data_IF_071420164216
#
_entry.id   IF_071420164216
#
_cell.length_a   1.000
_cell.length_b   1.000
_cell.length_c   1.000
_cell.angle_alpha   90.00
_cell.angle_beta   90.00
_cell.angle_gamma   90.00
#
_symmetry.space_group_name_H-M   'P 1'
#
loop_
_entity.id
_entity.type
_entity.pdbx_description
1 polymer ?
#
# COMPACT_ATOMS: atom_id res chain seq x y z
N UNK A 1 60.38 22.79 16.39
CA UNK A 1 59.30 22.90 17.22
C UNK A 1 58.32 21.14 17.13
N UNK A 2 58.77 20.05 17.83
CA UNK A 2 57.82 19.33 17.78
C UNK A 2 56.39 19.30 17.36
N UNK A 3 55.43 18.91 16.83
CA UNK A 3 54.13 19.20 16.66
C UNK A 3 53.46 18.26 18.12
N UNK A 4 53.20 18.76 19.52
CA UNK A 4 52.28 18.45 20.48
C UNK A 4 51.18 18.46 20.18
N UNK A 5 50.49 19.13 19.68
CA UNK A 5 49.00 20.09 19.38
C UNK A 5 47.91 18.93 19.72
N UNK A 6 47.19 18.73 20.77
CA UNK A 6 46.07 17.52 21.05
C UNK A 6 44.97 17.58 20.56
N UNK A 7 44.59 19.35 19.69
CA UNK A 7 43.41 19.29 19.13
C UNK A 7 43.65 19.34 17.81
N UNK A 8 42.91 18.49 16.48
CA UNK A 8 43.00 18.67 15.75
C UNK A 8 40.89 19.50 14.68
N UNK A 9 40.45 19.65 15.77
CA UNK A 9 39.14 19.94 15.36
C UNK A 9 38.75 20.82 16.61
N UNK A 10 37.70 22.07 16.38
CA UNK A 10 37.17 23.19 17.40
C UNK A 10 35.41 22.93 16.30
N UNK A 11 35.03 23.26 17.56
CA UNK A 11 33.25 22.67 16.96
C UNK A 11 32.60 24.39 17.96
N UNK A 12 32.04 24.88 16.97
CA UNK A 12 30.98 26.28 17.43
C UNK A 12 29.85 26.29 17.45
N UNK A 13 29.08 26.40 18.54
CA UNK A 13 27.39 26.68 17.85
C UNK A 13 27.39 27.84 16.94
N UNK A 14 26.38 27.86 16.44
CA UNK A 14 25.59 29.19 15.51
C UNK A 14 24.84 30.30 16.18
N UNK A 15 25.08 30.97 16.13
CA UNK A 15 24.04 32.39 16.63
C UNK A 15 23.48 33.68 16.10
N UNK A 16 23.98 33.22 14.89
CA UNK A 16 23.51 33.77 13.53
C UNK A 16 24.00 35.38 13.48
N UNK A 17 25.36 35.88 14.57
CA UNK A 17 25.69 36.56 14.78
C UNK A 17 27.46 37.20 14.74
N UNK A 18 28.13 36.09 15.11
CA UNK A 18 29.55 35.89 15.49
C UNK A 18 30.03 35.33 13.95
N UNK A 19 31.22 35.91 13.73
CA UNK A 19 31.98 36.11 12.05
C UNK A 19 32.85 35.07 12.30
N UNK A 20 33.61 35.43 13.89
CA UNK A 20 35.31 35.09 13.67
C UNK A 20 35.35 34.22 14.98
N UNK A 21 36.04 33.05 14.31
CA UNK A 21 36.09 31.80 14.83
C UNK A 21 37.41 31.04 15.13
N UNK A 22 37.92 31.66 16.43
CA UNK A 22 39.89 30.84 16.66
C UNK A 22 40.04 29.16 16.23
N UNK A 23 40.90 28.96 15.90
CA UNK A 23 41.69 27.88 16.11
C UNK A 23 43.18 27.57 16.47
N UNK A 24 43.16 26.12 17.01
CA UNK A 24 44.76 26.18 17.91
C UNK A 24 45.64 25.21 17.26
N UNK A 25 44.86 24.36 15.96
CA UNK A 25 45.82 23.65 15.30
C UNK A 25 46.84 24.72 14.30
N UNK A 26 48.21 24.12 14.13
CA UNK A 26 48.79 24.51 12.58
C UNK A 26 48.32 24.41 11.19
N UNK A 27 48.55 25.05 11.02
CA UNK A 27 48.44 25.43 9.08
C UNK A 27 49.99 25.60 8.27
N UNK A 28 49.72 24.97 7.31
CA UNK A 28 50.94 25.27 6.10
C UNK A 28 50.49 25.88 5.44
N UNK A 29 49.44 26.01 4.39
CA UNK A 29 48.46 26.50 3.90
C UNK A 29 47.01 27.14 4.19
N UNK A 30 46.97 28.40 3.43
CA UNK A 30 45.54 28.97 4.08
C UNK A 30 44.32 27.72 3.64
N UNK A 31 44.85 26.87 2.51
CA UNK A 31 43.66 25.81 2.26
C UNK A 31 43.66 25.01 3.44
N UNK A 32 44.60 24.64 4.18
CA UNK A 32 44.17 23.43 5.17
C UNK A 32 43.40 23.40 5.94
N UNK A 33 42.77 24.41 6.28
CA UNK A 33 41.37 24.27 7.42
C UNK A 33 40.24 24.11 6.12
N UNK A 34 39.69 22.72 6.83
CA UNK A 34 38.36 22.58 6.07
C UNK A 34 36.95 23.11 7.36
N UNK A 35 36.42 24.11 6.58
CA UNK A 35 35.56 24.16 7.16
C UNK A 35 33.75 23.58 7.39
N UNK A 36 33.23 22.96 7.86
CA UNK A 36 31.65 22.42 7.80
C UNK A 36 30.84 23.00 8.25
N UNK A 37 29.80 23.10 8.16
CA UNK A 37 28.14 23.63 8.54
C UNK A 37 27.27 22.88 8.53
N UNK A 38 26.92 22.27 9.97
CA UNK A 38 26.34 21.17 10.35
C UNK A 38 24.38 21.39 10.48
N UNK A 39 23.60 21.60 9.94
CA UNK A 39 22.11 22.08 9.99
C UNK A 39 21.35 21.26 11.02
N UNK A 40 20.62 21.73 11.53
CA UNK A 40 19.71 21.08 12.97
C UNK A 40 19.24 19.29 12.34
N UNK A 41 18.98 19.25 11.34
CA UNK A 41 18.77 17.89 10.55
C UNK A 41 20.11 17.25 10.51
N UNK A 42 21.04 17.24 10.97
CA UNK A 42 22.36 16.78 10.52
C UNK A 42 22.88 16.82 9.36
N UNK A 43 22.31 17.61 8.61
CA UNK A 43 23.04 17.88 7.13
C UNK A 43 23.97 18.45 7.17
N UNK A 44 25.19 18.29 6.27
CA UNK A 44 26.72 19.12 6.42
C UNK A 44 26.93 19.55 4.94
N UNK A 45 26.76 20.84 4.88
CA UNK A 45 27.96 21.57 4.23
C UNK A 45 29.13 22.35 3.85
N UNK A 46 29.97 22.32 2.77
CA UNK A 46 31.20 22.16 2.87
C UNK A 46 30.78 23.47 2.40
N UNK A 47 32.18 24.36 3.52
CA UNK A 47 32.60 25.38 3.33
C UNK A 47 33.79 26.19 2.06
N UNK A 48 33.91 26.45 1.45
CA UNK A 48 34.51 27.02 0.61
C UNK A 48 35.59 28.23 0.36
N UNK A 49 37.05 27.96 0.88
CA UNK A 49 37.76 29.37 1.48
C UNK A 49 37.43 30.29 0.28
N UNK A 50 37.49 32.10 -0.16
CA UNK A 50 37.62 33.02 -0.25
C UNK A 50 35.94 33.37 -0.56
N UNK A 51 35.23 31.92 -0.75
CA UNK A 51 33.74 32.40 -1.05
C UNK A 51 32.88 32.29 0.35
N UNK A 52 32.89 31.28 1.12
CA UNK A 52 32.17 31.60 2.32
C UNK A 52 33.18 31.93 3.30
N UNK A 53 34.42 32.03 3.86
CA UNK A 53 35.20 32.23 4.73
C UNK A 53 36.65 32.85 4.42
N UNK A 54 37.32 33.49 4.83
CA UNK A 54 38.27 33.44 5.06
C UNK A 54 39.44 33.17 6.27
N UNK A 55 40.45 33.04 6.19
CA UNK A 55 41.72 32.67 6.89
C UNK A 55 42.40 33.66 7.22
N UNK A 56 42.76 34.34 8.50
CA UNK A 56 43.10 35.20 9.28
C UNK A 56 44.79 35.32 9.07
N UNK A 57 45.50 36.13 7.80
CA UNK A 57 46.95 36.16 7.53
C UNK A 57 47.78 36.11 8.78
N UNK A 58 49.05 35.40 8.56
CA UNK A 58 50.06 35.32 9.92
C UNK A 58 50.68 34.05 9.16
N UNK A 59 51.69 34.33 10.49
CA UNK A 59 53.13 33.23 10.68
C UNK A 59 52.13 31.82 10.76
N UNK A 60 51.39 31.05 10.18
CA UNK A 60 50.86 29.99 10.32
C UNK A 60 51.15 28.50 11.44
N UNK A 61 52.55 28.99 12.16
CA UNK A 61 53.12 28.21 13.02
C UNK A 61 52.01 27.56 14.52
N UNK A 62 51.04 28.41 14.83
CA UNK A 62 50.19 28.20 16.41
C UNK A 62 48.79 28.82 15.81
N UNK A 63 47.96 28.15 15.27
CA UNK A 63 46.81 28.88 15.19
C UNK A 63 46.47 29.77 14.34
N UNK A 64 45.04 30.53 14.53
CA UNK A 64 44.35 31.54 13.53
C UNK A 64 42.65 31.58 13.84
N UNK A 65 42.67 32.30 12.92
CA UNK A 65 40.79 32.48 13.12
C UNK A 65 40.11 32.51 11.70
N UNK A 66 39.16 31.65 11.38
CA UNK A 66 38.55 31.35 10.78
C UNK A 66 37.13 32.28 10.59
N UNK A 67 36.99 33.40 9.44
CA UNK A 67 36.31 34.50 9.12
C UNK A 67 34.87 34.11 8.31
N UNK A 68 34.31 33.53 9.01
CA UNK A 68 32.47 33.58 7.89
C UNK A 68 32.35 34.72 7.27
N UNK A 69 31.83 34.55 6.12
CA UNK A 69 31.29 36.08 5.55
C UNK A 69 30.11 35.98 5.83
N UNK A 70 29.21 35.00 6.08
CA UNK A 70 27.49 35.07 6.58
C UNK A 70 28.20 34.38 8.01
N UNK A 71 27.31 34.66 8.81
CA UNK A 71 27.35 34.65 10.43
C UNK A 71 26.55 33.17 9.87
N UNK A 72 27.14 31.65 11.05
CA UNK A 72 26.46 30.92 10.84
C UNK A 72 24.98 30.56 11.89
N UNK A 73 23.37 30.19 11.02
CA UNK A 73 22.66 30.55 12.20
C UNK A 73 22.49 29.56 13.07
N UNK A 74 21.51 30.49 13.94
CA UNK A 74 21.17 29.76 15.17
C UNK A 74 20.64 28.40 14.93
N UNK A 75 20.90 27.29 15.61
CA UNK A 75 20.39 26.46 15.68
C UNK A 75 21.67 25.27 14.59
N UNK A 76 22.57 25.69 14.22
CA UNK A 76 23.42 25.20 13.46
C UNK A 76 25.35 24.83 13.98
N UNK A 77 25.80 24.02 13.60
CA UNK A 77 27.38 23.68 14.26
C UNK A 77 28.13 23.76 13.24
N UNK A 78 29.24 24.88 13.69
CA UNK A 78 30.56 25.13 12.42
C UNK A 78 31.30 24.62 12.98
N UNK A 79 31.53 23.96 12.25
CA UNK A 79 32.85 22.53 12.73
C UNK A 79 34.28 22.72 11.63
N UNK A 80 35.24 23.38 12.28
CA UNK A 80 36.79 23.79 11.75
C UNK A 80 37.43 22.68 12.23
N UNK A 81 38.09 21.96 11.02
CA UNK A 81 39.25 20.74 11.25
C UNK A 81 40.07 21.11 10.65
N UNK A 82 41.34 20.56 11.08
CA UNK A 82 42.47 20.25 10.05
C UNK A 82 42.71 19.25 8.74
N UNK A 83 42.84 19.63 7.91
CA UNK A 83 42.86 18.92 6.86
C UNK A 83 44.25 19.36 5.68
N UNK A 84 45.33 18.93 6.27
CA UNK A 84 46.61 19.10 5.52
C UNK A 84 46.74 17.82 4.24
N UNK A 85 46.91 18.45 2.61
CA UNK A 85 46.69 17.48 1.83
C UNK A 85 48.34 16.78 1.45
N UNK A 86 48.25 15.35 1.50
CA UNK A 86 49.19 14.04 1.48
C UNK A 86 50.55 14.37 0.27
N UNK A 87 50.82 15.66 0.01
CA UNK A 87 51.95 15.45 -0.35
C UNK A 87 53.24 16.07 -0.05
N UNK A 88 54.56 15.35 -0.14
CA UNK A 88 55.99 15.61 0.37
C UNK A 88 56.49 17.37 -0.05
N UNK A 89 56.65 18.15 0.47
CA UNK A 89 56.64 19.31 -0.51
C UNK A 89 58.39 19.64 0.39
N UNK A 90 59.63 18.31 1.00
CA UNK A 90 60.74 18.71 1.08
C UNK A 90 61.73 17.73 -0.02
N UNK A 91 62.53 18.59 -0.45
CA UNK A 91 63.21 18.00 -1.52
C UNK A 91 65.07 18.22 -1.10
N UNK A 92 65.58 17.13 -1.02
CA UNK A 92 66.55 16.77 0.01
C UNK A 92 67.78 16.74 -1.19
N UNK A 93 68.44 17.70 -0.93
CA UNK A 93 70.16 18.08 -2.16
C UNK A 93 71.38 17.01 -1.56
N UNK A 94 71.05 16.19 -2.55
CA UNK A 94 72.74 15.47 -2.39
C UNK A 94 73.72 16.21 -1.75
N UNK A 95 74.74 16.00 -0.97
CA UNK A 95 75.62 16.38 -0.23
C UNK A 95 75.51 18.01 0.08
N UNK A 96 74.10 18.39 0.76
CA UNK A 96 73.99 19.64 0.78
C UNK A 96 74.30 20.15 2.30
N UNK A 97 73.81 21.48 2.59
CA UNK A 97 73.54 21.45 4.15
C UNK A 97 72.69 20.32 4.83
N UNK A 98 72.89 20.17 5.83
CA UNK A 98 71.02 19.61 6.84
C UNK A 98 70.11 20.35 6.85
N UNK A 99 69.17 20.34 6.28
CA UNK A 99 67.83 21.05 6.51
C UNK A 99 67.00 21.05 7.78
N UNK A 100 67.78 21.15 8.43
CA UNK A 100 67.03 20.19 9.94
C UNK A 100 65.38 21.11 9.88
N UNK A 101 64.99 22.11 9.62
CA UNK A 101 63.80 22.90 9.92
C UNK A 101 62.78 22.33 8.69
N UNK A 102 63.36 21.72 7.57
CA UNK A 102 61.95 21.18 6.60
C UNK A 102 62.45 19.80 7.03
N UNK A 103 63.13 19.20 7.46
CA UNK A 103 62.75 18.02 8.13
C UNK A 103 61.71 17.70 8.84
N UNK A 104 62.03 18.75 10.07
CA UNK A 104 60.90 18.66 11.42
C UNK A 104 59.44 18.92 10.67
N UNK A 105 59.13 20.33 9.88
CA UNK A 105 58.54 20.70 9.09
C UNK A 105 57.69 19.44 8.34
N UNK A 106 58.46 18.56 7.77
CA UNK A 106 58.09 17.25 7.16
C UNK A 106 57.54 16.47 8.04
N UNK A 107 58.36 15.98 9.24
CA UNK A 107 57.59 14.80 10.35
C UNK A 107 56.71 15.35 10.32
N UNK A 108 56.45 16.56 11.19
CA UNK A 108 55.32 17.33 12.18
C UNK A 108 54.02 16.66 10.65
N UNK A 109 54.22 17.30 9.56
CA UNK A 109 53.72 16.86 8.53
C UNK A 109 52.84 15.76 8.23
N UNK A 110 53.60 14.58 8.49
CA UNK A 110 53.28 13.13 8.42
C UNK A 110 52.62 12.81 9.87
N UNK A 111 52.66 13.42 10.90
CA UNK A 111 51.81 13.00 12.26
C UNK A 111 50.38 13.48 11.92
N UNK A 112 50.47 14.72 11.45
CA UNK A 112 48.68 15.31 10.98
C UNK A 112 48.09 14.67 9.94
N UNK A 113 48.96 14.00 9.10
CA UNK A 113 48.12 13.29 7.79
C UNK A 113 47.92 11.81 9.14
N UNK A 114 48.46 11.41 9.81
CA UNK A 114 47.85 10.31 10.65
C UNK A 114 47.33 10.37 11.70
N UNK A 115 47.10 11.36 11.95
CA UNK A 115 45.70 12.03 12.68
C UNK A 115 44.51 12.31 12.02
N UNK A 116 45.11 12.65 10.84
CA UNK A 116 43.83 12.63 9.70
C UNK A 116 43.06 11.44 9.46
N UNK A 117 44.01 10.53 8.94
CA UNK A 117 43.42 9.32 8.39
C UNK A 117 43.12 8.30 9.72
N UNK A 118 43.50 8.30 11.03
CA UNK A 118 43.17 7.87 12.13
C UNK A 118 41.46 8.67 12.24
N UNK A 119 41.21 9.65 12.31
CA UNK A 119 39.97 10.38 12.53
C UNK A 119 39.11 9.91 11.57
N UNK A 120 39.07 9.65 10.24
CA UNK A 120 38.55 9.14 9.24
C UNK A 120 38.10 7.92 9.29
N UNK A 121 39.09 6.61 9.70
CA UNK A 121 39.22 5.15 9.57
C UNK A 121 38.05 5.50 10.66
N UNK A 122 38.16 5.76 11.75
CA UNK A 122 37.09 6.14 13.58
C UNK A 122 35.89 6.59 12.86
N UNK A 123 35.08 6.49 11.77
CA UNK A 123 34.32 6.78 10.64
C UNK A 123 33.86 6.32 9.79
N UNK A 124 34.83 5.20 9.53
CA UNK A 124 34.49 4.19 8.46
C UNK A 124 33.44 3.08 9.12
N UNK A 125 33.39 2.29 8.46
CA UNK A 125 32.07 0.68 8.49
C UNK A 125 33.83 -0.34 8.73
N UNK A 126 34.24 -1.05 10.10
CA UNK A 126 35.27 -1.70 10.23
C UNK A 126 35.15 -3.04 10.33
N UNK A 127 35.56 -3.86 10.38
CA UNK A 127 35.71 -5.11 10.10
C UNK A 127 36.24 -5.42 12.21
N UNK A 128 35.61 -6.45 12.70
CA UNK A 128 36.80 -6.69 14.47
C UNK A 128 37.83 -6.90 13.54
N UNK A 129 38.67 -6.70 14.85
CA UNK A 129 40.30 -6.84 14.72
C UNK A 129 40.70 -8.27 14.68
N UNK A 130 39.79 -9.72 14.99
CA UNK A 130 40.22 -10.56 14.95
C UNK A 130 39.97 -11.63 13.74
N UNK A 131 39.07 -10.82 12.50
CA UNK A 131 39.12 -11.14 11.72
C UNK A 131 40.32 -10.88 10.97
N UNK A 132 40.60 -11.80 9.90
CA UNK A 132 41.81 -11.56 9.56
C UNK A 132 41.21 -11.31 7.85
N UNK A 133 40.43 -11.36 7.33
CA UNK A 133 39.60 -11.49 5.85
C UNK A 133 39.66 -9.98 5.62
N UNK A 134 39.91 -9.73 4.15
CA UNK A 134 39.72 -8.23 3.92
C UNK A 134 38.19 -7.95 3.35
N UNK A 135 37.74 -7.35 3.77
CA UNK A 135 36.02 -6.61 3.77
C UNK A 135 36.23 -5.81 2.45
N UNK A 136 36.25 -6.99 1.19
CA UNK A 136 36.00 -5.96 -0.26
C UNK A 136 34.69 -5.92 -0.44
N UNK A 137 34.37 -4.93 -0.86
CA UNK A 137 32.77 -4.67 -1.80
C UNK A 137 32.60 -4.96 -2.84
N UNK A 138 31.79 -5.42 -3.61
CA UNK A 138 31.35 -5.97 -4.59
C UNK A 138 31.71 -4.94 -5.73
N UNK A 139 32.04 -4.58 -7.05
CA UNK A 139 32.00 -3.98 -8.15
C UNK A 139 30.72 -3.16 -7.92
N UNK A 140 31.37 -1.67 -8.41
CA UNK A 140 29.83 -0.93 -8.72
C UNK A 140 29.04 -0.67 -9.43
N UNK A 141 29.07 -1.91 -10.26
CA UNK A 141 27.79 -2.20 -11.24
C UNK A 141 26.93 -3.29 -10.66
N UNK A 142 27.15 -4.14 -10.05
CA UNK A 142 26.76 -4.71 -8.54
C UNK A 142 25.81 -4.63 -7.79
N UNK A 143 26.30 -2.84 -7.24
CA UNK A 143 26.02 -2.51 -6.38
C UNK A 143 24.85 -1.56 -6.18
N UNK A 144 25.19 -0.65 -7.43
CA UNK A 144 24.42 0.38 -7.70
C UNK A 144 22.93 0.21 -7.69
N UNK A 145 22.10 0.89 -7.36
CA UNK A 145 20.50 0.87 -6.45
C UNK A 145 20.11 -0.44 -5.41
N UNK A 146 21.20 -1.27 -5.17
CA UNK A 146 21.43 -1.90 -3.86
C UNK A 146 21.76 -1.86 -2.72
N UNK A 147 21.31 -2.43 -2.08
CA UNK A 147 21.80 -2.75 -0.08
C UNK A 147 22.92 -3.42 -0.03
N UNK A 148 23.76 -3.09 0.89
CA UNK A 148 24.92 -3.76 1.41
C UNK A 148 24.25 -4.65 2.12
N UNK A 149 24.60 -6.10 2.08
CA UNK A 149 24.53 -7.65 3.12
C UNK A 149 25.23 -8.24 3.18
N UNK A 150 24.98 -9.18 4.05
CA UNK A 150 26.44 -9.82 3.93
C UNK A 150 26.41 -11.41 3.34
N UNK A 151 27.16 -12.36 2.91
CA UNK A 151 27.10 -13.50 2.99
C UNK A 151 26.59 -14.39 3.98
N UNK A 152 26.28 -15.58 3.35
CA UNK A 152 26.05 -16.75 4.50
C UNK A 152 28.12 -16.92 5.49
N UNK A 153 28.78 -16.51 4.86
CA UNK A 153 30.32 -16.47 4.90
C UNK A 153 30.94 -15.25 5.77
N UNK A 154 29.36 -14.30 5.66
CA UNK A 154 29.96 -13.10 6.29
C UNK A 154 30.89 -12.05 5.61
N UNK A 155 31.00 -12.12 4.07
CA UNK A 155 31.38 -11.23 3.74
C UNK A 155 30.48 -10.26 3.07
N UNK A 156 31.16 -8.97 2.30
CA UNK A 156 29.97 -8.13 2.02
C UNK A 156 29.58 -8.38 0.32
N UNK A 157 28.42 -8.32 0.06
CA UNK A 157 27.48 -8.42 -0.83
C UNK A 157 26.78 -7.33 -1.07
N UNK A 158 26.05 -7.36 -2.17
CA UNK A 158 24.89 -6.24 -2.45
C UNK A 158 23.75 -7.23 -2.50
N UNK A 159 22.86 -6.68 -2.02
CA UNK A 159 21.44 -7.42 -1.73
C UNK A 159 21.18 -7.57 -3.51
N UNK A 160 20.02 -8.69 -3.32
CA UNK A 160 19.56 -9.03 -4.96
C UNK A 160 18.86 -8.05 -5.73
N UNK A 161 17.82 -7.66 -5.00
CA UNK A 161 17.02 -6.11 -5.18
C UNK A 161 17.20 -4.94 -4.70
N UNK A 162 16.62 -4.10 -4.88
CA UNK A 162 16.24 -2.88 -4.62
C UNK A 162 15.64 -2.80 -3.32
N UNK A 163 15.99 -2.53 -2.12
CA UNK A 163 15.18 -3.03 -0.95
C UNK A 163 14.34 -2.00 -1.22
N UNK A 164 14.22 -0.28 -1.57
CA UNK A 164 13.56 0.48 -2.20
C UNK A 164 11.87 -0.47 -2.63
N UNK A 165 12.73 -1.03 -3.95
CA UNK A 165 11.78 -1.54 -4.69
C UNK A 165 10.80 -2.77 -3.89
N UNK A 166 11.30 -3.98 -2.56
CA UNK A 166 10.60 -4.30 -2.25
C UNK A 166 9.64 -3.84 -1.06
N UNK A 167 10.20 -2.74 -0.53
CA UNK A 167 8.92 -2.08 0.08
C UNK A 167 7.78 -1.89 -0.40
N UNK A 168 7.60 -1.43 -1.87
CA UNK A 168 6.50 -1.17 -2.80
C UNK A 168 5.96 -2.41 -3.18
N UNK A 169 6.99 -3.58 -3.59
CA UNK A 169 6.22 -5.18 -4.24
C UNK A 169 5.49 -5.94 -2.73
N UNK A 170 5.64 -4.97 -1.36
CA UNK A 170 5.54 -5.32 0.05
C UNK A 170 3.49 -4.88 -0.05
N UNK A 171 3.84 -3.96 -0.35
CA UNK A 171 2.61 -2.90 -0.01
C UNK A 171 1.27 -3.53 -1.62
N UNK A 172 2.05 -3.58 -2.65
CA UNK A 172 1.07 -4.27 -3.13
C UNK A 172 0.37 -5.48 -3.18
N UNK A 173 1.47 -6.34 -2.61
CA UNK A 173 0.77 -7.93 -2.35
C UNK A 173 -0.35 -7.54 -1.38
N UNK A 174 0.04 -6.69 -0.06
CA UNK A 174 -0.97 -6.42 1.02
C UNK A 174 -2.16 -5.82 0.16
N UNK A 175 -2.15 -4.67 -0.59
CA UNK A 175 -3.61 -4.12 -1.34
C UNK A 175 -3.81 -5.63 -2.51
N UNK A 176 -3.34 -6.07 -2.89
CA UNK A 176 -4.22 -7.63 -3.82
C UNK A 176 -5.09 -8.19 -2.70
N UNK A 177 -4.17 -8.43 -1.74
CA UNK A 177 -4.89 -9.62 0.05
C UNK A 177 -6.09 -8.95 -0.05
N UNK A 178 -6.12 -7.62 0.21
CA UNK A 178 -7.27 -7.19 0.75
C UNK A 178 -8.50 -6.43 -0.32
N UNK A 179 -8.07 -6.54 -1.62
CA UNK A 179 -9.43 -6.78 -2.95
C UNK A 179 -9.72 -8.72 -2.65
N UNK A 180 -9.02 -9.32 -2.58
CA UNK A 180 -9.07 -10.72 -2.91
C UNK A 180 -10.29 -10.82 -1.33
N UNK A 181 -10.03 -10.59 -0.56
CA UNK A 181 -10.61 -11.18 1.01
C UNK A 181 -12.17 -10.37 0.65
N UNK A 182 -12.19 -9.13 -0.03
CA UNK A 182 -13.51 -8.48 -0.50
C UNK A 182 -14.30 -8.86 -1.70
N UNK A 183 -13.62 -9.70 -2.81
CA UNK A 183 -14.19 -10.15 -3.25
C UNK A 183 -14.90 -11.74 -2.87
N UNK A 184 -13.67 -12.46 -1.98
CA UNK A 184 -14.47 -13.04 -1.10
C UNK A 184 -15.74 -13.25 -0.60
N UNK A 185 -15.92 -12.14 0.06
CA UNK A 185 -17.04 -11.83 1.30
C UNK A 185 -18.42 -11.67 -0.06
N UNK A 186 -17.82 -10.90 -0.66
CA UNK A 186 -19.04 -10.45 -1.84
C UNK A 186 -19.77 -11.72 -2.50
N UNK A 187 -18.87 -12.76 -2.94
CA UNK A 187 -19.49 -13.78 -3.22
C UNK A 187 -19.83 -14.65 -2.36
N UNK A 188 -19.97 -15.05 -0.97
CA UNK A 188 -20.15 -15.16 -0.11
C UNK A 188 -22.22 -14.29 -0.03
N UNK A 189 -21.95 -13.39 0.18
CA UNK A 189 -23.26 -12.39 -0.12
C UNK A 189 -24.50 -13.17 -1.32
N UNK A 190 -23.25 -13.40 -2.47
CA UNK A 190 -24.24 -13.65 -3.58
C UNK A 190 -24.56 -15.00 -3.42
N UNK A 191 -24.12 -15.68 -2.85
CA UNK A 191 -24.83 -17.41 -2.64
C UNK A 191 -25.54 -17.30 -1.77
N UNK A 192 -25.25 -16.69 -0.87
CA UNK A 192 -26.78 -16.50 0.35
C UNK A 192 -27.63 -16.05 -0.60
N UNK A 193 -27.69 -14.91 -1.00
CA UNK A 193 -28.75 -14.01 -1.99
C UNK A 193 -29.19 -15.01 -3.35
N UNK A 194 -28.45 -15.52 -4.08
CA UNK A 194 -28.96 -16.66 -4.84
C UNK A 194 -30.09 -18.03 -3.94
N UNK A 195 -29.25 -18.45 -3.01
CA UNK A 195 -30.12 -19.73 -2.00
C UNK A 195 -31.47 -19.13 -1.66
N UNK A 196 -31.24 -17.75 -1.52
CA UNK A 196 -32.87 -17.19 -1.07
C UNK A 196 -33.98 -17.11 -1.99
N UNK A 197 -33.33 -16.42 -3.47
CA UNK A 197 -33.89 -16.46 -4.47
C UNK A 197 -34.52 -18.00 -4.70
N UNK A 198 -33.86 -19.09 -4.71
CA UNK A 198 -34.07 -20.06 -5.03
C UNK A 198 -35.49 -20.48 -4.10
N UNK A 199 -35.19 -20.67 -2.57
CA UNK A 199 -36.36 -20.76 -1.95
C UNK A 199 -37.81 -20.02 -1.70
N UNK A 200 -37.84 -19.03 -2.53
CA UNK A 200 -38.53 -18.22 -3.08
C UNK A 200 -39.11 -18.53 -4.38
N UNK A 201 -38.35 -18.98 -4.99
CA UNK A 201 -39.03 -19.45 -6.05
C UNK A 201 -39.77 -21.19 -6.19
N UNK A 202 -39.24 -21.80 -4.99
CA UNK A 202 -39.57 -23.35 -4.56
C UNK A 202 -40.88 -23.41 -4.08
N UNK A 203 -41.07 -21.79 -3.20
CA UNK A 203 -42.39 -21.58 -2.47
C UNK A 203 -43.60 -21.17 -3.27
N UNK A 204 -43.13 -20.30 -4.50
CA UNK A 204 -43.93 -20.30 -5.32
C UNK A 204 -44.96 -21.26 -6.37
N UNK A 205 -43.80 -21.88 -6.69
CA UNK A 205 -43.93 -23.23 -7.33
C UNK A 205 -44.88 -23.97 -6.51
N UNK A 206 -44.89 -24.48 -5.37
CA UNK A 206 -45.95 -25.04 -4.41
C UNK A 206 -47.05 -23.90 -4.65
N UNK A 207 -47.33 -22.68 -4.20
CA UNK A 207 -48.52 -22.17 -4.42
C UNK A 207 -49.17 -22.53 -5.72
N UNK A 208 -48.59 -22.07 -6.42
CA UNK A 208 -49.06 -22.61 -7.88
C UNK A 208 -49.70 -23.63 -8.53
N UNK A 209 -48.98 -24.94 -7.95
CA UNK A 209 -49.49 -26.49 -7.79
C UNK A 209 -50.90 -26.51 -6.75
N UNK A 210 -50.39 -25.87 -6.12
CA UNK A 210 -51.83 -25.92 -4.84
C UNK A 210 -53.20 -24.57 -5.64
N UNK A 211 -53.05 -24.22 -5.96
CA UNK A 211 -53.91 -23.29 -7.00
C UNK A 211 -54.55 -24.00 -8.42
N UNK A 212 -53.28 -24.74 -8.98
CA UNK A 212 -54.05 -25.91 -9.76
C UNK A 212 -54.49 -27.34 -9.46
N UNK A 213 -54.39 -27.43 -8.31
CA UNK A 213 -55.14 -28.38 -7.81
C UNK A 213 -56.91 -28.09 -7.43
N UNK A 214 -56.78 -27.06 -7.02
CA UNK A 214 -57.88 -26.26 -6.39
C UNK A 214 -58.54 -25.61 -7.38
N UNK A 215 -57.59 -25.93 -8.89
CA UNK A 215 -59.12 -25.46 -9.80
C UNK A 215 -59.56 -26.76 -10.77
N UNK A 216 -58.61 -27.61 -10.39
CA UNK A 216 -59.22 -29.14 -10.90
C UNK A 216 -60.50 -29.67 -10.20
N UNK A 217 -60.07 -29.60 -8.57
CA UNK A 217 -61.73 -29.44 -7.58
C UNK A 217 -62.78 -28.35 -8.07
N UNK A 218 -62.71 -27.81 -8.35
CA UNK A 218 -63.68 -26.42 -8.54
C UNK A 218 -64.05 -26.94 -10.08
N UNK A 219 -63.79 -27.65 -10.81
CA UNK A 219 -64.31 -27.64 -12.44
C UNK A 219 -65.07 -29.34 -12.18
N UNK A 220 -64.17 -30.01 -11.35
CA UNK A 220 -64.98 -30.92 -11.02
C UNK A 220 -66.49 -30.59 -10.57
N UNK A 221 -66.25 -30.19 -9.37
CA UNK A 221 -67.52 -29.28 -8.79
C UNK A 221 -68.73 -29.09 -9.62
N UNK A 222 -68.04 -27.90 -10.74
CA UNK A 222 -68.76 -27.30 -11.44
C UNK A 222 -69.71 -28.58 -12.49
N UNK A 223 -68.79 -29.52 -12.95
CA UNK A 223 -69.78 -30.61 -13.78
C UNK A 223 -70.55 -30.92 -13.09
N UNK A 224 -70.64 -31.49 -11.97
CA UNK A 224 -71.01 -31.80 -11.18
C UNK A 224 -72.90 -31.10 -11.08
N UNK A 225 -72.30 -30.12 -10.50
CA UNK A 225 -73.87 -29.02 -10.58
C UNK A 225 -74.35 -29.00 -11.61
N UNK A 226 -73.31 -28.93 -12.69
CA UNK A 226 -74.25 -28.77 -14.57
C UNK A 226 -74.94 -29.92 -14.59
N UNK A 227 -74.53 -31.30 -14.51
CA UNK A 227 -75.55 -32.54 -14.81
C UNK A 227 -76.34 -32.31 -13.88
N UNK A 228 -76.60 -31.93 -12.26
CA UNK A 228 -77.31 -31.99 -11.32
C UNK A 228 -78.63 -31.50 -12.40
N UNK A 229 -78.23 -29.93 -13.03
CA UNK A 229 -79.09 -28.93 -13.37
C UNK A 229 -79.94 -29.49 -14.60
N UNK A 230 -79.15 -29.77 -15.52
CA UNK A 230 -79.76 -30.42 -16.79
C UNK A 230 -80.75 -31.88 -15.89
N UNK A 231 -80.17 -32.48 -15.36
CA UNK A 231 -81.43 -33.51 -14.51
C UNK A 231 -82.49 -32.96 -14.08
N UNK A 232 -82.42 -31.80 -13.13
CA UNK A 232 -83.87 -31.61 -13.00
C UNK A 232 -84.91 -30.73 -14.05
N UNK A 233 -83.81 -29.94 -15.05
CA UNK A 233 -84.70 -29.65 -15.76
C UNK A 233 -85.32 -30.39 -16.72
N UNK A 234 -84.87 -31.84 -16.95
CA UNK A 234 -85.38 -32.81 -17.53
C UNK A 234 -86.83 -33.39 -17.19
N UNK A 235 -86.39 -33.59 -15.83
CA UNK A 235 -88.01 -33.83 -15.04
C UNK A 235 -89.13 -33.01 -14.97
N UNK A 236 -88.78 -31.63 -15.14
CA UNK A 236 -89.70 -30.51 -15.08
C UNK A 236 -90.47 -30.53 -16.31
N UNK A 237 -90.32 -31.42 -17.53
CA UNK A 237 -90.90 -31.40 -18.93
C UNK A 237 -91.67 -32.40 -18.68
N UNK A 238 -93.00 -32.35 -17.92
CA UNK A 238 -94.09 -32.89 -17.43
C UNK A 238 -95.16 -32.52 -18.75
N UNK A 239 -95.53 -32.98 -19.56
CA UNK A 239 -96.56 -32.64 -20.43
C UNK A 239 -97.80 -32.78 -19.40
N UNK A 240 -98.79 -32.02 -18.93
CA UNK A 240 -100.35 -31.70 -18.50
C UNK A 240 -100.80 -32.36 -19.33
N UNK A 241 -101.65 -33.04 -19.98
CA UNK A 241 -102.77 -33.24 -21.44
C UNK A 241 -103.80 -32.77 -20.24
N UNK A 242 -104.41 -31.58 -20.14
CA UNK A 242 -105.49 -31.36 -19.98
C UNK A 242 -106.50 -32.02 -21.11
N UNK A 243 -107.32 -33.08 -20.45
CA UNK A 243 -108.54 -33.38 -21.23
C UNK A 243 -109.52 -32.78 -20.67
N UNK A 244 -110.62 -32.60 -21.67
CA UNK A 244 -111.54 -31.29 -21.41
C UNK A 244 -112.33 -31.73 -20.25
N UNK A 245 -112.36 -32.28 -19.30
CA UNK A 245 -112.94 -32.85 -18.38
C UNK A 245 -112.37 -32.92 -16.95
N UNK A 246 -111.16 -32.51 -16.96
CA UNK A 246 -110.57 -32.10 -15.52
C UNK A 246 -109.72 -33.28 -14.72
N UNK A 247 -109.22 -34.25 -15.29
CA UNK A 247 -108.40 -35.22 -14.66
C UNK A 247 -107.61 -35.40 -15.33
N UNK A 248 -106.68 -35.65 -14.03
CA UNK A 248 -104.48 -35.77 -14.70
C UNK A 248 -104.25 -37.36 -14.34
N UNK A 249 -103.93 -37.81 -16.21
CA UNK A 249 -103.45 -38.96 -16.45
C UNK A 249 -102.10 -38.74 -17.15
N UNK A 250 -101.34 -39.43 -16.48
CA UNK A 250 -99.81 -40.17 -17.05
C UNK A 250 -100.21 -40.94 -18.56
N UNK A 251 -99.31 -39.66 -19.40
CA UNK A 251 -99.35 -39.77 -20.94
C UNK A 251 -99.63 -41.08 -21.61
N UNK A 252 -99.24 -42.51 -20.46
CA UNK A 252 -99.52 -43.62 -21.36
C UNK A 252 -100.81 -44.13 -21.69
N UNK A 253 -102.00 -43.74 -20.82
CA UNK A 253 -102.38 -44.30 -21.08
C UNK A 253 -103.87 -44.12 -22.32
N UNK A 254 -103.47 -42.78 -22.75
CA UNK A 254 -104.54 -42.31 -23.65
C UNK A 254 -103.93 -42.60 -25.09
N UNK A 255 -103.21 -43.34 -25.81
CA UNK A 255 -102.84 -43.66 -27.29
C UNK A 255 -104.22 -44.94 -27.31
N UNK A 256 -104.53 -45.51 -26.55
CA UNK A 256 -105.54 -46.66 -26.68
C UNK A 256 -107.15 -46.56 -27.08
N UNK A 257 -107.38 -45.35 -26.76
CA UNK A 257 -108.94 -44.31 -27.49
C UNK A 257 -108.46 -43.68 -28.83
N UNK A 258 -108.48 -43.99 -29.73
CA UNK A 258 -108.86 -43.05 -31.35
C UNK A 258 -109.86 -42.31 -31.14
N UNK A 259 -109.67 -40.52 -30.64
CA UNK A 259 -110.04 -39.83 -30.74
C UNK A 259 -109.60 -38.67 -31.31
N UNK A 260 -109.76 -38.46 -32.26
CA UNK A 260 -109.22 -37.03 -33.25
C UNK A 260 -108.79 -35.63 -32.85
N UNK A 261 -107.85 -35.52 -31.76
CA UNK A 261 -107.55 -33.88 -30.99
C UNK A 261 -107.25 -33.57 -31.99
N UNK A 262 -108.44 -32.43 -32.48
CA UNK A 262 -108.16 -31.13 -33.41
C UNK A 262 -107.29 -29.98 -32.28
N UNK A 263 -106.64 -29.54 -32.51
CA UNK A 263 -105.80 -27.78 -31.89
C UNK A 263 -105.40 -28.07 -30.27
N UNK A 264 -104.20 -28.80 -30.47
CA UNK A 264 -103.22 -29.11 -28.95
C UNK A 264 -102.44 -27.62 -28.84
N UNK A 265 -102.85 -26.47 -28.67
CA UNK A 265 -102.09 -25.45 -27.97
C UNK A 265 -101.17 -25.62 -26.72
N UNK A 266 -100.10 -25.57 -27.31
CA UNK A 266 -98.79 -25.66 -26.26
C UNK A 266 -98.65 -24.85 -25.65
N UNK A 267 -99.18 -25.31 -24.04
CA UNK A 267 -98.39 -23.87 -22.94
C UNK A 267 -97.82 -24.26 -22.30
N UNK A 268 -96.40 -23.23 -22.25
CA UNK A 268 -95.47 -23.69 -21.08
C UNK A 268 -95.66 -23.15 -19.92
N UNK A 269 -96.20 -23.69 -19.03
CA UNK A 269 -96.20 -24.03 -17.95
C UNK A 269 -94.23 -23.99 -16.64
N UNK A 270 -94.06 -22.89 -16.38
CA UNK A 270 -93.21 -22.87 -15.12
C UNK A 270 -93.63 -22.97 -13.69
N UNK A 271 -93.64 -24.02 -13.17
CA UNK A 271 -93.81 -23.93 -11.52
C UNK A 271 -92.18 -23.84 -10.90
N UNK A 272 -92.55 -22.62 -10.26
CA UNK A 272 -91.72 -22.19 -9.51
C UNK A 272 -90.91 -23.09 -8.36
#
# INVERSE_FOLDING_TARGET
>A
MTYSLAHTRHDYAGDGATVSFPFTFRIYERTDPRVVLVAADKSEALQTIDTHYTVSDGPWSTGGNITMNTAPASGTLLVIKQDVSPIQGLDLINKGTFPSEGIETSLDRAVILTKQNRAETGRAILAPEHESAALILPPKDARKGKGLKFDEDGKPMATTTDPDSSVATALAHATAAEAARNAASTSETNAAASAANAATSASNAGASAANAATSETNAATSATAAANSAATAAENVTFEVLDGKGDVGTGADQVARGDHLHDARYYLSTKK
#
